data_IF_366663657306
#
_entry.id   IF_366663657306
#
_cell.length_a   1.000
_cell.length_b   1.000
_cell.length_c   1.000
_cell.angle_alpha   90.00
_cell.angle_beta   90.00
_cell.angle_gamma   90.00
#
_symmetry.space_group_name_H-M   'P 1'
#
loop_
_entity.id
_entity.type
_entity.pdbx_description
1 polymer ?
#
# COMPACT_ATOMS: atom_id res chain seq x y z
N UNK A 1 -19.39 2.25 15.60
CA UNK A 1 -20.16 3.54 15.34
C UNK A 1 -20.64 3.27 13.86
N UNK A 2 -21.49 2.66 13.75
CA UNK A 2 -22.36 2.72 12.23
C UNK A 2 -23.04 3.50 11.91
N UNK A 3 -22.38 4.94 11.67
CA UNK A 3 -23.33 6.27 10.93
C UNK A 3 -23.94 5.57 9.59
N UNK A 4 -24.89 5.42 9.86
CA UNK A 4 -25.78 4.85 8.63
C UNK A 4 -26.17 6.42 7.88
N UNK A 5 -25.32 7.38 6.85
CA UNK A 5 -25.59 7.81 5.92
C UNK A 5 -27.02 7.35 4.57
N UNK A 6 -28.21 7.95 4.94
CA UNK A 6 -28.71 7.71 3.43
C UNK A 6 -28.00 7.72 2.12
N UNK A 7 -28.41 6.60 1.48
CA UNK A 7 -27.37 6.90 -0.03
C UNK A 7 -28.29 8.16 -1.02
N UNK A 8 -27.70 8.76 -1.23
CA UNK A 8 -28.19 9.89 -2.37
C UNK A 8 -27.70 9.58 -3.34
N UNK A 9 -29.04 9.57 -4.32
CA UNK A 9 -28.56 9.13 -5.72
C UNK A 9 -27.82 10.59 -5.97
N UNK A 10 -26.60 10.60 -6.91
CA UNK A 10 -26.37 11.52 -7.56
C UNK A 10 -26.27 11.52 -9.02
N UNK A 11 -27.09 12.54 -9.94
CA UNK A 11 -26.78 12.70 -11.04
C UNK A 11 -25.74 12.90 -11.60
N UNK A 12 -24.60 12.72 -12.42
CA UNK A 12 -23.62 13.33 -12.88
C UNK A 12 -23.72 13.51 -14.39
N UNK A 13 -24.28 14.26 -15.08
CA UNK A 13 -23.87 14.45 -16.49
C UNK A 13 -22.40 14.85 -17.18
N UNK A 14 -21.87 13.89 -18.05
CA UNK A 14 -20.58 14.00 -18.85
C UNK A 14 -21.09 14.36 -20.70
N UNK A 15 -20.29 15.25 -20.59
CA UNK A 15 -21.27 15.33 -22.28
C UNK A 15 -22.72 15.11 -22.49
N UNK A 16 -23.94 15.65 -21.76
CA UNK A 16 -25.61 15.03 -21.60
C UNK A 16 -25.69 13.94 -21.33
N UNK A 17 -24.93 13.01 -21.60
CA UNK A 17 -25.05 11.16 -20.84
C UNK A 17 -24.66 10.93 -19.36
N UNK A 18 -25.83 10.99 -18.84
CA UNK A 18 -26.06 10.39 -17.05
C UNK A 18 -24.90 9.15 -16.96
N UNK A 19 -24.01 9.41 -16.07
CA UNK A 19 -23.22 8.37 -15.50
C UNK A 19 -23.77 7.65 -14.68
N UNK A 20 -23.97 6.18 -14.91
CA UNK A 20 -24.43 4.80 -14.04
C UNK A 20 -23.64 5.12 -12.36
N UNK A 21 -24.23 5.12 -11.36
CA UNK A 21 -23.84 5.05 -10.04
C UNK A 21 -23.50 3.79 -9.56
N UNK A 22 -22.61 3.03 -9.52
CA UNK A 22 -22.62 1.92 -9.07
C UNK A 22 -21.26 2.00 -7.66
N UNK A 23 -21.63 0.56 -7.22
CA UNK A 23 -21.93 0.09 -5.61
C UNK A 23 -19.68 0.04 -5.27
N UNK A 24 -19.31 -0.36 -6.39
CA UNK A 24 -18.11 -0.91 -6.59
C UNK A 24 -18.09 -0.38 -8.15
N UNK A 25 -16.22 -0.27 -8.43
CA UNK A 25 -15.75 -0.27 -9.68
C UNK A 25 -14.36 0.16 -9.62
N UNK A 26 -13.82 -0.73 -10.95
CA UNK A 26 -12.64 -1.16 -10.81
C UNK A 26 -11.81 -0.44 -11.62
N UNK A 27 -11.04 0.44 -10.76
CA UNK A 27 -10.30 1.31 -12.03
C UNK A 27 -8.93 1.29 -11.93
N UNK A 28 -7.95 0.81 -13.12
CA UNK A 28 -6.48 0.65 -13.22
C UNK A 28 -6.42 -0.56 -12.55
N UNK A 29 -7.14 -1.33 -11.63
CA UNK A 29 -7.03 -2.50 -11.11
C UNK A 29 -6.33 -2.05 -9.56
N UNK A 30 -7.41 -1.21 -9.24
CA UNK A 30 -7.59 -0.65 -7.96
C UNK A 30 -9.37 -0.77 -7.86
N UNK A 31 -10.01 -1.34 -6.59
CA UNK A 31 -11.35 -1.14 -6.28
C UNK A 31 -11.71 0.00 -5.34
N UNK A 32 -12.71 0.67 -6.36
CA UNK A 32 -13.08 1.86 -5.43
C UNK A 32 -14.63 1.29 -5.21
N UNK A 33 -14.85 1.68 -3.99
CA UNK A 33 -16.72 1.36 -3.04
C UNK A 33 -16.88 2.60 -2.02
N UNK A 34 -18.32 2.42 -2.43
CA UNK A 34 -18.94 3.42 -1.75
C UNK A 34 -18.34 3.64 -0.24
N UNK A 35 -17.98 2.83 0.44
CA UNK A 35 -18.35 2.60 2.08
C UNK A 35 -16.68 3.39 2.36
N UNK A 36 -15.59 4.08 0.53
CA UNK A 36 -14.28 4.37 0.64
C UNK A 36 -13.34 3.23 1.58
N UNK A 37 -14.25 2.01 2.23
CA UNK A 37 -13.47 1.17 3.26
C UNK A 37 -11.66 0.29 1.89
N UNK A 38 -10.95 1.48 2.42
CA UNK A 38 -9.25 0.38 1.77
C UNK A 38 -8.90 -0.49 2.26
N UNK A 39 -9.55 -1.13 3.28
CA UNK A 39 -8.96 -2.68 4.09
C UNK A 39 -9.20 -3.76 2.74
N UNK A 40 -9.92 -3.94 2.43
CA UNK A 40 -10.13 -5.10 0.98
C UNK A 40 -8.75 -4.96 -0.23
N UNK A 41 -8.52 -3.47 -0.17
CA UNK A 41 -7.60 -3.02 -0.98
C UNK A 41 -6.17 -3.25 -0.53
N UNK A 42 -5.67 -3.17 0.47
CA UNK A 42 -4.76 -3.55 1.39
C UNK A 42 -4.38 -4.76 1.49
N UNK A 43 -5.07 -5.81 1.60
CA UNK A 43 -5.55 -7.22 1.26
C UNK A 43 -4.96 -7.43 0.58
N UNK A 44 -6.03 -7.19 -1.10
CA UNK A 44 -5.27 -7.49 -2.23
C UNK A 44 -4.00 -7.88 -2.54
N UNK A 45 -3.60 -6.39 -2.05
CA UNK A 45 -2.40 -5.65 -2.48
C UNK A 45 -1.03 -6.98 -1.82
N UNK A 46 -1.44 -6.80 0.20
CA UNK A 46 -0.27 -7.67 0.64
C UNK A 46 -0.12 -9.11 -0.11
N UNK A 47 -1.70 -9.78 -0.53
CA UNK A 47 -1.63 -11.47 -1.52
C UNK A 47 -0.90 -11.39 -2.35
N UNK A 48 -0.87 -10.09 -3.68
CA UNK A 48 -0.19 -10.10 -4.87
C UNK A 48 1.20 -10.15 -3.88
N UNK A 49 1.62 -9.27 -2.91
CA UNK A 49 2.93 -8.95 -3.06
C UNK A 49 3.27 -10.64 -2.41
N UNK A 50 2.81 -11.16 -1.48
CA UNK A 50 3.14 -12.73 -0.66
C UNK A 50 2.80 -13.68 -2.05
N UNK A 51 2.02 -13.40 -2.82
CA UNK A 51 2.36 -14.33 -4.17
C UNK A 51 3.59 -14.23 -4.86
N UNK A 52 3.75 -12.97 -5.13
CA UNK A 52 5.39 -13.21 -5.85
C UNK A 52 6.46 -12.72 -5.10
N UNK A 53 6.37 -12.90 -3.31
CA UNK A 53 7.57 -13.58 -2.87
C UNK A 53 7.49 -14.93 -2.75
N UNK A 54 6.79 -15.47 -2.76
CA UNK A 54 6.40 -16.99 -3.20
C UNK A 54 6.98 -17.72 -4.09
N UNK A 55 6.88 -17.30 -5.17
CA UNK A 55 6.78 -17.49 -6.39
C UNK A 55 8.41 -17.09 -7.01
N UNK A 56 9.01 -16.30 -6.50
CA UNK A 56 10.27 -16.04 -6.00
C UNK A 56 11.27 -16.74 -5.76
N UNK A 57 11.78 -17.81 -6.31
CA UNK A 57 12.63 -19.03 -5.90
C UNK A 57 14.28 -18.55 -5.41
N UNK A 58 14.42 -17.28 -6.18
CA UNK A 58 15.77 -17.10 -6.09
C UNK A 58 15.82 -16.48 -4.46
N UNK A 59 14.92 -16.01 -3.81
CA UNK A 59 14.69 -15.28 -2.57
C UNK A 59 14.82 -16.90 -1.61
N UNK A 60 14.93 -17.99 -1.82
CA UNK A 60 14.36 -19.13 -0.86
C UNK A 60 16.18 -19.72 -1.49
N UNK A 61 16.84 -19.55 -2.22
CA UNK A 61 18.03 -20.53 -2.58
C UNK A 61 19.00 -20.31 -1.78
N UNK A 62 20.16 -21.22 -1.39
CA UNK A 62 20.99 -21.15 -0.05
C UNK A 62 22.39 -20.24 -0.71
N UNK A 63 22.31 -20.42 -1.57
CA UNK A 63 23.70 -19.82 -2.42
C UNK A 63 23.99 -18.39 -3.22
N UNK A 64 23.38 -17.45 -2.74
CA UNK A 64 22.47 -16.13 -3.05
C UNK A 64 22.77 -15.29 -1.77
N UNK A 65 23.70 -14.83 -2.39
CA UNK A 65 24.05 -13.60 -1.02
C UNK A 65 22.92 -12.92 -0.46
N UNK A 66 22.71 -12.26 0.93
CA UNK A 66 21.99 -11.94 1.37
C UNK A 66 21.60 -10.65 1.10
N UNK A 67 22.21 -9.75 0.37
CA UNK A 67 22.34 -8.45 -0.16
C UNK A 67 21.65 -8.51 -1.19
N UNK A 68 22.22 -9.03 -2.05
CA UNK A 68 21.37 -9.36 -3.34
C UNK A 68 19.76 -9.83 -3.33
N UNK A 69 19.38 -10.91 -2.06
CA UNK A 69 18.09 -11.16 -1.91
C UNK A 69 17.07 -9.92 -1.19
N UNK A 70 17.98 -9.01 -0.65
CA UNK A 70 17.14 -7.97 -0.16
C UNK A 70 17.32 -7.22 -1.74
N UNK A 71 17.83 -6.84 -2.67
CA UNK A 71 17.48 -6.07 -3.48
C UNK A 71 16.42 -6.48 -4.28
N UNK A 72 16.60 -7.85 -4.49
CA UNK A 72 15.16 -8.55 -5.03
C UNK A 72 13.93 -8.22 -4.63
N UNK A 73 13.81 -8.17 -3.09
CA UNK A 73 12.56 -7.97 -1.92
C UNK A 73 12.11 -6.84 -2.49
N UNK A 74 13.28 -5.40 -2.56
CA UNK A 74 12.93 -4.53 -2.32
C UNK A 74 11.98 -3.76 -3.91
N UNK A 75 12.86 -4.50 -4.85
CA UNK A 75 12.91 -4.28 -6.59
C UNK A 75 11.32 -5.02 -6.88
N UNK A 76 11.37 -6.35 -6.66
CA UNK A 76 9.95 -6.77 -7.04
C UNK A 76 8.52 -7.29 -5.92
N UNK A 77 9.14 -7.61 -4.68
CA UNK A 77 7.94 -8.03 -3.77
C UNK A 77 7.62 -6.95 -3.25
N UNK A 78 8.44 -5.65 -2.18
CA UNK A 78 8.10 -4.61 -2.23
C UNK A 78 7.08 -3.54 -2.79
N UNK A 79 7.96 -3.35 -4.26
CA UNK A 79 7.46 -2.69 -5.32
C UNK A 79 5.93 -2.96 -5.35
N UNK A 80 5.40 -4.16 -5.43
CA UNK A 80 4.20 -4.80 -5.68
C UNK A 80 3.40 -4.74 -4.67
N UNK A 81 3.84 -4.12 -3.24
CA UNK A 81 3.32 -3.93 -2.29
C UNK A 81 2.84 -2.39 -2.28
N UNK A 82 3.92 -1.95 -2.08
CA UNK A 82 4.23 0.01 -2.20
C UNK A 82 2.70 0.19 -3.50
N UNK A 83 2.68 -0.39 -4.66
CA UNK A 83 1.62 0.16 -5.74
C UNK A 83 0.18 0.23 -5.43
N UNK A 84 0.03 1.63 -5.32
CA UNK A 84 -1.07 2.36 -5.01
C UNK A 84 -0.98 2.96 -3.47
N UNK A 85 0.33 2.85 -3.01
CA UNK A 85 -0.39 3.54 -1.59
C UNK A 85 -0.34 4.54 -1.19
N UNK A 86 -0.42 5.51 -2.31
CA UNK A 86 -0.54 7.02 -2.00
C UNK A 86 -1.58 7.37 -1.97
N UNK A 87 -3.06 6.32 -2.40
CA UNK A 87 -4.13 6.49 -2.13
C UNK A 87 -4.75 6.16 -0.06
N UNK A 88 -4.22 5.28 0.05
CA UNK A 88 -4.37 4.32 1.10
C UNK A 88 -4.52 5.77 2.45
N UNK A 89 -5.26 5.09 3.46
CA UNK A 89 -5.43 5.69 4.64
C UNK A 89 -4.62 4.65 5.65
N UNK A 90 -3.59 5.12 5.93
CA UNK A 90 -2.96 4.60 7.14
C UNK A 90 -3.43 4.69 8.96
N UNK A 91 -3.98 3.58 8.88
CA UNK A 91 -4.65 3.27 10.06
C UNK A 91 -3.71 2.75 10.62
N UNK A 92 -3.84 2.46 11.84
CA UNK A 92 -3.17 1.28 12.75
C UNK A 92 -2.98 0.12 12.41
N UNK A 93 -3.92 -0.52 12.15
CA UNK A 93 -4.44 -1.88 11.08
C UNK A 93 -3.79 -2.06 10.08
N UNK A 94 -3.51 -0.69 9.21
CA UNK A 94 -2.37 -0.81 7.91
C UNK A 94 -1.06 -1.09 8.54
N UNK A 95 -0.46 0.02 9.18
CA UNK A 95 1.08 -0.18 9.53
C UNK A 95 1.09 -1.69 10.19
N UNK A 96 0.24 -2.06 11.30
CA UNK A 96 0.69 -3.19 11.88
C UNK A 96 0.81 -4.59 10.46
N UNK A 97 0.02 -4.36 9.50
CA UNK A 97 0.09 -5.17 8.35
C UNK A 97 1.36 -5.07 7.97
N UNK A 98 1.57 -3.94 7.52
CA UNK A 98 2.68 -4.14 6.64
C UNK A 98 3.94 -4.38 7.64
N UNK A 99 4.33 -4.16 8.98
CA UNK A 99 5.24 -4.64 9.50
C UNK A 99 5.51 -6.03 9.85
N UNK A 100 4.13 -6.47 9.62
CA UNK A 100 4.15 -8.06 10.01
C UNK A 100 4.95 -8.95 8.38
N UNK A 101 3.94 -8.09 7.48
CA UNK A 101 4.45 -8.81 5.99
C UNK A 101 5.93 -8.45 5.68
N UNK A 102 6.35 -7.41 6.60
CA UNK A 102 8.18 -7.39 6.38
C UNK A 102 8.76 -7.98 7.35
N UNK A 103 8.10 -7.99 8.18
CA UNK A 103 8.90 -9.21 9.63
C UNK A 103 9.09 -10.46 8.63
N UNK A 104 7.82 -11.04 7.74
CA UNK A 104 7.29 -12.38 7.29
C UNK A 104 8.54 -12.62 6.52
N UNK A 105 8.73 -11.82 5.49
CA UNK A 105 9.70 -11.97 3.80
C UNK A 105 11.52 -11.80 4.82
N UNK A 106 12.19 -11.06 5.85
CA UNK A 106 13.40 -11.28 5.72
C UNK A 106 13.25 -12.15 7.14
N UNK A 107 12.60 -12.47 7.83
CA UNK A 107 12.71 -13.94 8.69
C UNK A 107 12.98 -15.11 7.71
N UNK A 108 12.14 -15.05 6.60
CA UNK A 108 12.29 -16.24 5.10
C UNK A 108 13.60 -16.16 4.21
N UNK A 109 13.63 -14.87 4.04
CA UNK A 109 14.96 -14.57 3.30
C UNK A 109 16.40 -14.95 4.51
N UNK A 110 16.43 -14.63 6.01
CA UNK A 110 17.60 -14.73 6.40
C UNK A 110 17.15 -16.06 7.23
N UNK A 111 16.50 -17.25 7.14
CA UNK A 111 16.12 -18.32 7.30
C UNK A 111 16.14 -18.21 8.73
N UNK A 112 15.37 -17.41 9.62
CA UNK A 112 15.66 -17.58 10.71
C UNK A 112 14.36 -17.97 11.11
N UNK A 113 14.21 -19.51 12.08
CA UNK A 113 13.45 -20.10 12.50
C UNK A 113 12.18 -19.68 14.19
N UNK A 114 11.16 -20.08 13.84
CA UNK A 114 10.30 -19.38 15.08
C UNK A 114 10.77 -20.10 15.87
N UNK A 115 11.33 -21.46 16.32
CA UNK A 115 12.25 -21.77 17.26
C UNK A 115 13.35 -20.85 18.21
N UNK A 116 14.09 -20.31 17.17
CA UNK A 116 14.73 -19.02 17.74
C UNK A 116 14.74 -17.93 18.84
N UNK A 117 13.29 -18.07 18.41
CA UNK A 117 13.00 -16.83 20.00
C UNK A 117 13.26 -15.87 18.90
N UNK A 118 13.97 -14.86 18.38
CA UNK A 118 14.14 -14.18 18.07
C UNK A 118 13.19 -12.69 18.19
N UNK A 119 13.16 -11.75 18.73
CA UNK A 119 12.39 -10.44 18.38
C UNK A 119 13.27 -9.92 16.91
N UNK A 120 11.43 -8.90 16.80
CA UNK A 120 11.82 -8.18 15.58
C UNK A 120 12.83 -7.07 15.63
N UNK A 121 13.87 -6.61 16.50
CA UNK A 121 14.61 -5.91 16.43
C UNK A 121 15.87 -6.44 16.21
N UNK A 122 16.23 -7.55 16.66
CA UNK A 122 17.05 -8.78 16.49
C UNK A 122 17.04 -8.98 14.74
N UNK A 123 15.80 -9.64 14.01
CA UNK A 123 15.46 -9.60 12.53
C UNK A 123 16.03 -8.01 11.66
N UNK A 124 15.82 -7.25 12.33
CA UNK A 124 16.17 -5.85 11.40
C UNK A 124 17.73 -5.77 11.50
N UNK A 125 18.10 -5.85 12.94
CA UNK A 125 19.71 -5.89 12.76
C UNK A 125 20.27 -6.61 12.16
N UNK A 126 20.01 -7.83 12.24
CA UNK A 126 20.85 -9.21 11.19
C UNK A 126 20.61 -8.89 10.04
N UNK A 127 19.44 -8.13 9.38
CA UNK A 127 19.12 -7.67 8.13
C UNK A 127 20.13 -6.54 7.69
N UNK A 128 20.22 -5.92 8.21
CA UNK A 128 21.12 -4.75 7.86
C UNK A 128 20.54 -3.75 7.04
N UNK A 129 19.27 -3.32 7.37
CA UNK A 129 18.36 -2.91 6.60
C UNK A 129 17.95 -1.34 7.36
N UNK A 130 18.35 -0.27 6.14
CA UNK A 130 19.06 0.83 6.82
C UNK A 130 16.98 1.85 5.99
N UNK A 131 16.46 0.98 5.48
CA UNK A 131 15.14 1.63 4.72
C UNK A 131 13.64 0.78 5.04
N UNK A 132 13.01 1.06 6.35
CA UNK A 132 11.74 0.49 6.38
C UNK A 132 11.10 0.27 5.08
N UNK A 133 10.37 -0.97 4.93
CA UNK A 133 9.03 -1.05 4.05
C UNK A 133 7.42 0.07 4.30
N UNK A 134 7.47 0.22 5.79
CA UNK A 134 6.54 1.33 6.34
C UNK A 134 6.55 2.69 6.04
N UNK A 135 8.16 3.33 6.07
CA UNK A 135 8.80 4.73 5.86
C UNK A 135 8.81 4.83 3.88
N UNK A 136 8.95 4.03 3.38
CA UNK A 136 8.62 4.03 1.99
C UNK A 136 7.47 4.30 1.58
N UNK A 137 6.27 4.04 2.44
CA UNK A 137 5.18 3.91 1.96
C UNK A 137 4.79 5.54 2.64
N UNK A 138 4.92 5.95 3.25
CA UNK A 138 4.82 7.13 3.70
C UNK A 138 5.56 8.24 3.17
N UNK A 139 6.33 8.08 2.25
CA UNK A 139 7.61 8.95 1.41
C UNK A 139 6.88 9.09 0.57
N UNK A 140 6.42 7.85 0.06
CA UNK A 140 5.33 7.97 -1.25
C UNK A 140 4.34 8.58 -0.66
N UNK A 141 3.29 8.66 -0.16
CA UNK A 141 2.51 9.39 -0.29
C UNK A 141 2.58 10.66 0.01
N UNK A 142 3.57 11.13 1.35
CA UNK A 142 4.02 12.84 1.17
C UNK A 142 4.31 13.40 0.08
N UNK A 143 5.30 12.55 -0.89
CA UNK A 143 5.53 13.00 -2.16
C UNK A 143 4.71 13.32 -3.38
N UNK A 144 3.18 12.13 -3.10
CA UNK A 144 2.22 11.92 -3.95
C UNK A 144 1.49 13.53 -3.66
N UNK A 145 1.69 13.97 -2.16
CA UNK A 145 0.25 15.07 -1.51
C UNK A 145 1.03 16.58 -1.92
N UNK A 146 2.67 16.21 -1.93
CA UNK A 146 3.76 17.55 -2.40
C UNK A 146 3.24 17.72 -4.39
N UNK A 147 3.08 16.70 -4.83
CA UNK A 147 2.95 16.84 -6.39
C UNK A 147 1.31 17.25 -6.74
N UNK A 148 0.71 16.75 -5.76
CA UNK A 148 -0.76 17.73 -5.67
C UNK A 148 -0.92 18.91 -5.30
N UNK A 149 -0.06 19.04 -4.35
CA UNK A 149 0.02 20.73 -3.74
C UNK A 149 0.83 21.49 -5.12
N UNK A 150 1.58 21.31 -5.40
CA UNK A 150 2.49 21.76 -6.39
C UNK A 150 1.79 22.07 -8.01
N UNK A 151 0.89 20.95 -8.33
CA UNK A 151 0.61 20.72 -9.55
C UNK A 151 -0.70 21.53 -9.69
N UNK A 152 -1.25 21.63 -11.25
CA UNK A 152 -2.12 22.75 -11.83
C UNK A 152 -3.65 22.28 -11.08
N UNK A 153 -3.19 20.76 -10.15
CA UNK A 153 -4.42 20.42 -9.44
C UNK A 153 -4.79 21.01 -8.27
N UNK A 154 -3.80 21.25 -7.99
CA UNK A 154 -3.80 21.65 -6.57
C UNK A 154 -4.34 23.26 -6.43
N UNK A 155 -4.00 24.15 -7.28
CA UNK A 155 -5.29 25.64 -7.73
C UNK A 155 -6.50 24.84 -7.95
N UNK A 156 -7.12 24.14 -8.76
CA UNK A 156 -8.17 23.82 -8.78
C UNK A 156 -8.71 23.21 -7.69
N UNK A 157 -8.20 22.12 -6.36
CA UNK A 157 -9.18 21.89 -5.33
C UNK A 157 -8.92 23.10 -4.51
N UNK A 158 -7.44 24.05 -4.24
CA UNK A 158 -7.97 25.17 -3.42
C UNK A 158 -9.09 26.10 -4.15
N UNK A 159 -9.49 26.11 -4.99
CA UNK A 159 -10.61 27.22 -5.19
C UNK A 159 -11.97 26.58 -5.29
N UNK A 160 -11.57 25.07 -5.69
CA UNK A 160 -13.13 24.44 -4.88
C UNK A 160 -13.26 24.48 -3.09
N UNK A 161 -12.68 24.75 -2.56
CA UNK A 161 -12.66 24.95 -1.28
C UNK A 161 -12.41 26.05 -0.41
N UNK A 162 -12.51 27.26 -1.16
CA UNK A 162 -12.33 28.62 -1.55
C UNK A 162 -13.51 29.12 -1.42
N UNK A 163 -14.62 28.55 -2.05
CA UNK A 163 -15.74 29.15 -2.55
C UNK A 163 -17.17 28.57 -1.65
N UNK A 164 -17.09 29.70 -0.68
CA UNK A 164 -18.49 30.52 -0.24
C UNK A 164 -18.38 31.27 0.82
N UNK A 165 -17.92 32.39 1.09
CA UNK A 165 -18.68 33.49 1.95
C UNK A 165 -18.86 34.83 1.09
#
# INVERSE_FOLDING_TARGET
MHIGKKKKKVSILIEGTPLEQVTKYQYLGHILKEDVSMKKEIDIRTEKARTKFWKLKELHRRNIKIDTKKRILQCYVFSAFNYGCETWTFTKAVKDKTKSFEMQCYRRVLRISWKEHKTNEEVLQAADVTERLLDQLIERKLRYTGHVIKGKLGTSFAASLGGQN
#
